data_IF_144837662186
#
_entry.id   IF_144837662186
#
_cell.length_a   1.000
_cell.length_b   1.000
_cell.length_c   1.000
_cell.angle_alpha   90.00
_cell.angle_beta   90.00
_cell.angle_gamma   90.00
#
_symmetry.space_group_name_H-M   'P 1'
#
loop_
_entity.id
_entity.type
_entity.pdbx_description
1 polymer ?
#
# COMPACT_ATOMS: atom_id res chain seq x y z
N UNK A 1 -16.37 14.55 8.45
CA UNK A 1 -15.73 13.38 8.19
C UNK A 1 -15.38 12.95 6.48
N UNK A 2 -16.22 13.48 6.02
CA UNK A 2 -15.75 13.32 4.87
C UNK A 2 -14.20 13.53 4.34
N UNK A 3 -14.22 14.72 5.08
CA UNK A 3 -12.98 15.29 4.37
C UNK A 3 -11.42 14.21 5.33
N UNK A 4 -12.12 13.56 6.00
CA UNK A 4 -11.12 12.77 6.75
C UNK A 4 -10.85 11.30 5.66
N UNK A 5 -12.36 11.09 5.03
CA UNK A 5 -11.84 9.82 4.59
C UNK A 5 -10.98 10.29 3.43
N UNK A 6 -11.34 11.71 2.28
CA UNK A 6 -10.35 12.30 1.28
C UNK A 6 -8.78 12.61 1.63
N UNK A 7 -8.76 12.75 2.75
CA UNK A 7 -7.14 12.27 3.64
C UNK A 7 -6.48 10.82 3.44
N UNK A 8 -7.56 9.99 4.07
CA UNK A 8 -7.14 8.99 3.96
C UNK A 8 -7.19 7.63 2.69
N UNK A 9 -7.58 8.24 1.66
CA UNK A 9 -8.00 8.21 0.32
C UNK A 9 -6.35 8.12 -0.54
N UNK A 10 -6.31 10.03 -0.31
CA UNK A 10 -4.85 10.32 -0.93
C UNK A 10 -3.91 9.42 -0.26
N UNK A 11 -3.78 8.98 1.21
CA UNK A 11 -2.47 8.25 1.66
C UNK A 11 -2.56 6.94 0.80
N UNK A 12 -3.57 6.05 0.86
CA UNK A 12 -3.94 4.79 0.24
C UNK A 12 -2.98 4.96 -1.28
N UNK A 13 -3.52 5.88 -1.81
CA UNK A 13 -3.18 6.07 -3.29
C UNK A 13 -1.88 6.39 -3.82
N UNK A 14 -0.83 6.67 -2.87
CA UNK A 14 0.35 7.47 -2.37
C UNK A 14 1.06 6.14 -2.21
N UNK A 15 0.60 5.14 -1.76
CA UNK A 15 1.02 4.33 -1.38
C UNK A 15 0.85 2.67 -2.35
N UNK A 16 -0.40 3.04 -2.93
CA UNK A 16 -0.22 2.26 -3.95
C UNK A 16 1.20 2.45 -5.42
N UNK A 17 1.10 4.17 -5.53
CA UNK A 17 1.96 4.08 -6.07
C UNK A 17 3.38 3.98 -6.22
N UNK A 18 3.71 3.71 -4.55
CA UNK A 18 5.12 3.50 -4.18
C UNK A 18 4.90 1.97 -4.22
N UNK A 19 4.10 1.08 -4.39
CA UNK A 19 4.63 -0.26 -4.50
C UNK A 19 4.53 -0.98 -6.24
N UNK A 20 3.28 -0.09 -6.31
CA UNK A 20 3.86 -0.32 -8.17
C UNK A 20 4.89 -0.36 -8.75
N UNK A 21 5.60 0.93 -7.92
CA UNK A 21 6.63 1.58 -8.57
C UNK A 21 8.07 0.71 -8.13
N UNK A 22 7.76 0.07 -6.95
CA UNK A 22 8.56 -1.17 -6.35
C UNK A 22 8.94 -2.34 -7.41
N UNK A 23 7.23 -3.14 -7.41
CA UNK A 23 7.11 -4.07 -8.38
C UNK A 23 7.48 -3.95 -9.69
N UNK A 24 7.24 -2.73 -10.36
CA UNK A 24 8.12 -2.15 -11.37
C UNK A 24 9.71 -2.58 -11.52
N UNK A 25 10.60 -1.76 -10.34
CA UNK A 25 12.16 -1.87 -10.34
C UNK A 25 12.62 -3.46 -10.11
N UNK A 26 11.54 -4.30 -9.45
CA UNK A 26 11.52 -5.75 -9.19
C UNK A 26 11.67 -6.38 -9.87
N UNK A 27 11.19 -6.46 -11.08
CA UNK A 27 10.69 -7.29 -12.24
C UNK A 27 11.47 -7.79 -13.37
N UNK A 28 12.71 -6.41 -13.45
CA UNK A 28 13.83 -6.34 -14.13
C UNK A 28 15.41 -6.95 -13.15
N UNK A 29 15.00 -7.51 -12.41
CA UNK A 29 16.20 -7.89 -11.32
C UNK A 29 16.61 -9.39 -11.80
N UNK A 30 17.92 -9.85 -11.51
CA UNK A 30 18.12 -10.86 -11.40
C UNK A 30 17.55 -11.82 -10.19
N UNK A 31 17.86 -13.00 -10.56
CA UNK A 31 17.51 -14.30 -9.23
C UNK A 31 18.89 -13.80 -8.53
N UNK A 32 19.99 -13.49 -8.60
CA UNK A 32 21.22 -13.37 -7.17
C UNK A 32 20.53 -12.32 -7.05
N UNK A 33 19.90 -11.13 -7.47
CA UNK A 33 19.25 -9.94 -6.40
C UNK A 33 18.28 -10.39 -5.44
N UNK A 34 17.21 -11.23 -6.14
CA UNK A 34 15.71 -11.60 -5.13
C UNK A 34 16.10 -12.67 -3.89
N UNK A 35 17.62 -13.48 -4.45
CA UNK A 35 17.66 -14.25 -3.28
C UNK A 35 18.93 -13.76 -2.25
N UNK A 36 19.59 -12.27 -2.65
CA UNK A 36 20.17 -11.76 -1.61
C UNK A 36 19.56 -10.81 -0.41
N UNK A 37 19.80 -10.16 0.47
CA UNK A 37 19.24 -10.19 1.60
C UNK A 37 18.90 -8.49 1.20
N UNK A 38 19.29 -7.90 0.30
CA UNK A 38 18.67 -6.47 -0.51
C UNK A 38 17.48 -6.86 -1.08
N UNK A 39 17.22 -8.10 -1.55
CA UNK A 39 15.62 -8.46 -2.57
C UNK A 39 14.91 -9.22 -1.26
N UNK A 40 15.20 -9.44 -0.53
CA UNK A 40 14.35 -10.05 0.61
C UNK A 40 13.91 -8.83 1.31
N UNK A 41 14.84 -7.85 1.47
CA UNK A 41 14.72 -6.67 2.22
C UNK A 41 13.37 -5.83 1.25
N UNK A 42 13.43 -5.76 0.18
CA UNK A 42 12.77 -5.11 -0.76
C UNK A 42 11.37 -5.66 -0.72
N UNK A 43 11.15 -7.15 -0.84
CA UNK A 43 10.00 -7.90 -1.07
C UNK A 43 9.06 -7.45 0.30
N UNK A 44 10.13 -7.74 1.57
CA UNK A 44 9.28 -7.59 2.95
C UNK A 44 8.84 -5.93 3.48
N UNK A 45 9.50 -5.04 2.67
CA UNK A 45 8.88 -3.76 2.73
C UNK A 45 7.66 -3.86 1.75
N UNK A 46 7.86 -4.03 0.82
CA UNK A 46 6.48 -3.84 -0.35
C UNK A 46 5.50 -4.56 0.43
N UNK A 47 5.47 -5.51 0.68
CA UNK A 47 4.73 -6.33 1.56
C UNK A 47 4.20 -5.86 2.43
N UNK A 48 4.60 -5.07 3.48
CA UNK A 48 4.30 -4.34 4.25
C UNK A 48 3.27 -2.97 4.18
N UNK A 49 4.23 -2.02 2.86
CA UNK A 49 3.01 -1.19 2.71
C UNK A 49 1.74 -2.26 1.79
N UNK A 50 2.18 -2.92 1.05
CA UNK A 50 0.52 -3.70 0.74
C UNK A 50 -0.79 -3.75 1.90
N UNK A 51 -0.07 -4.28 2.91
CA UNK A 51 -0.68 -4.44 4.19
C UNK A 51 -1.31 -3.22 5.09
N UNK A 52 -0.39 -2.30 4.92
CA UNK A 52 -1.15 -0.86 5.27
C UNK A 52 -1.89 -0.08 4.51
N UNK A 53 -2.24 -0.15 3.22
CA UNK A 53 -3.01 0.21 2.41
C UNK A 53 -4.45 -0.89 2.13
N UNK A 54 -4.02 -2.15 2.18
CA UNK A 54 -5.62 -2.97 2.95
C UNK A 54 -5.98 -2.23 4.15
N UNK A 55 -5.20 -2.10 5.04
CA UNK A 55 -5.80 -1.93 6.46
C UNK A 55 -6.18 -0.41 6.18
N UNK A 56 -6.30 1.02 5.45
CA UNK A 56 -6.30 2.19 5.26
C UNK A 56 -7.44 2.26 4.72
N UNK A 57 -7.92 0.90 3.35
CA UNK A 57 -8.60 0.79 2.40
C UNK A 57 -10.22 0.26 3.48
N UNK A 58 -9.69 -0.92 4.48
CA UNK A 58 -11.06 -1.06 4.96
C UNK A 58 -11.21 0.02 6.05
N UNK A 59 -10.44 0.89 6.61
CA UNK A 59 -10.66 2.23 7.58
C UNK A 59 -11.54 3.27 6.79
N UNK A 60 -11.28 3.34 5.67
CA UNK A 60 -12.31 3.95 4.36
C UNK A 60 -13.92 3.40 4.30
N UNK A 61 -14.16 2.08 4.36
CA UNK A 61 -15.31 1.95 4.10
C UNK A 61 -15.63 1.42 5.38
N UNK A 62 -15.79 1.39 6.60
CA UNK A 62 -16.07 1.83 8.04
C UNK A 62 -16.06 3.08 8.44
N UNK A 63 -15.39 3.94 7.71
CA UNK A 63 -15.70 5.43 7.83
C UNK A 63 -17.13 5.87 6.77
N UNK A 64 -17.27 5.17 5.41
CA UNK A 64 -18.18 5.65 4.32
C UNK A 64 -19.57 4.66 5.23
N UNK A 65 -19.14 3.96 5.83
CA UNK A 65 -20.61 3.37 6.26
C UNK A 65 -21.22 3.84 7.30
N UNK A 66 -20.61 4.39 8.24
CA UNK A 66 -20.80 5.11 9.31
C UNK A 66 -21.60 6.22 9.05
N UNK A 67 -21.04 7.03 7.98
CA UNK A 67 -21.79 8.17 7.36
C UNK A 67 -23.52 7.87 6.51
N UNK A 68 -23.56 6.77 6.25
CA UNK A 68 -24.58 6.35 5.32
C UNK A 68 -25.21 6.34 6.45
N UNK A 69 -25.49 5.80 7.75
CA UNK A 69 -26.35 5.29 8.94
C UNK A 69 -25.95 6.51 10.22
N UNK A 70 -25.24 7.64 10.17
CA UNK A 70 -26.10 9.08 10.50
C UNK A 70 -26.28 10.52 9.85
#
# INVERSE_FOLDING_TARGET
MQKQIEKLKKVRDKALELIERRDKAALIRSDEWYNSEKGKNHETATATLADATETINDAIKELEIYLKHT
#
